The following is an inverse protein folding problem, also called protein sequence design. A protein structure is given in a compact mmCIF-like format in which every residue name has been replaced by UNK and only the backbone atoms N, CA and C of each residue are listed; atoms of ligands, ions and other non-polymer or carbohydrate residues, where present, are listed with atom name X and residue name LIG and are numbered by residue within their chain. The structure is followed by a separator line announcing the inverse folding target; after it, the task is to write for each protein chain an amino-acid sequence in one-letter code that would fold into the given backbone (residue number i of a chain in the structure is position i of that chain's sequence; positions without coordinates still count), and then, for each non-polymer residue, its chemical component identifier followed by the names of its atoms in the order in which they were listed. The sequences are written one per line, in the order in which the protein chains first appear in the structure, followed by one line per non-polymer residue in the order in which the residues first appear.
data_IF_706947596545
#
_entry.id   IF_706947596545
#
_cell.length_a   1.000
_cell.length_b   1.000
_cell.length_c   1.000
_cell.angle_alpha   90.00
_cell.angle_beta   90.00
_cell.angle_gamma   90.00
#
_symmetry.space_group_name_H-M   'P 1'
#
loop_
_entity.id
_entity.type
_entity.pdbx_description
1 polymer ?
#
# COMPACT_ATOMS: atom_id res chain seq x y z
N UNK A 1 6.52 -2.45 10.00
CA UNK A 1 7.43 -3.06 9.83
C UNK A 1 7.93 -1.87 9.28
N UNK A 2 9.76 -1.63 9.44
CA UNK A 2 11.11 -0.73 9.14
C UNK A 2 10.92 -1.35 7.58
N UNK A 3 10.55 0.02 6.92
CA UNK A 3 11.30 -0.32 5.14
C UNK A 3 12.50 -0.45 5.11
N UNK A 4 13.09 -1.54 4.48
CA UNK A 4 14.09 -2.29 4.87
C UNK A 4 14.58 -0.76 3.24
N UNK A 5 15.36 0.45 4.15
CA UNK A 5 15.24 1.51 2.78
C UNK A 5 16.99 0.83 2.29
N UNK A 6 17.31 1.16 0.92
CA UNK A 6 18.73 0.55 0.64
C UNK A 6 19.40 1.82 1.37
N UNK A 7 20.71 1.48 1.57
CA UNK A 7 21.22 2.30 2.28
C UNK A 7 23.25 1.96 1.78
N UNK A 8 23.42 2.66 0.95
CA UNK A 8 24.78 1.94 0.11
C UNK A 8 26.09 2.27 1.66
N UNK A 9 25.60 3.40 2.56
CA UNK A 9 27.01 3.61 3.47
C UNK A 9 27.25 2.56 4.15
N UNK A 10 25.87 1.75 4.47
CA UNK A 10 25.56 0.47 5.23
C UNK A 10 26.27 -0.88 4.04
N UNK A 11 25.98 -0.86 3.47
CA UNK A 11 26.10 -2.15 2.23
C UNK A 11 27.48 -2.31 2.31
N UNK A 12 28.31 -0.75 1.87
CA UNK A 12 29.56 -0.79 1.66
C UNK A 12 30.65 -0.66 2.86
N UNK A 13 29.85 -0.85 3.74
CA UNK A 13 30.88 -0.78 5.23
C UNK A 13 31.39 0.42 5.34
N UNK A 14 30.97 1.67 4.98
CA UNK A 14 31.29 2.67 5.02
C UNK A 14 30.84 3.86 6.31
N UNK A 15 31.81 4.56 7.00
CA UNK A 15 31.37 5.30 8.08
C UNK A 15 30.15 5.80 8.10
N UNK A 16 29.95 6.39 8.65
CA UNK A 16 28.13 7.34 9.13
C UNK A 16 28.57 8.43 8.12
N UNK A 17 27.22 8.82 7.56
CA UNK A 17 26.90 10.38 6.92
C UNK A 17 27.23 11.71 7.16
N UNK A 18 27.25 11.33 8.49
CA UNK A 18 27.63 13.01 9.59
C UNK A 18 29.25 12.94 10.13
N UNK A 19 30.26 12.10 9.72
CA UNK A 19 31.37 11.89 10.11
C UNK A 19 32.24 12.79 9.08
N UNK A 20 33.16 13.18 10.03
CA UNK A 20 33.92 14.38 8.73
C UNK A 20 35.45 13.65 8.71
N UNK A 21 35.58 12.65 8.68
CA UNK A 21 36.57 11.44 8.29
C UNK A 21 35.64 10.21 7.84
N UNK A 22 36.98 9.27 6.87
CA UNK A 22 36.38 8.11 6.69
C UNK A 22 37.84 6.83 6.51
N UNK A 23 37.86 5.89 6.75
CA UNK A 23 39.13 5.31 7.11
C UNK A 23 38.71 3.98 5.86
N UNK A 24 39.52 3.71 5.36
CA UNK A 24 40.27 2.84 4.79
C UNK A 24 39.07 1.65 4.87
N UNK A 25 38.70 0.82 3.66
CA UNK A 25 37.56 -0.12 3.89
C UNK A 25 38.34 -1.26 3.87
N UNK A 26 39.91 -1.31 3.35
CA UNK A 26 40.62 -3.02 3.33
C UNK A 26 40.88 -3.39 4.73
N UNK A 27 41.27 -4.71 4.55
CA UNK A 27 41.40 -5.28 5.65
C UNK A 27 42.88 -5.79 5.86
N UNK A 28 43.53 -5.39 6.94
CA UNK A 28 44.68 -6.01 7.28
C UNK A 28 44.81 -7.62 7.25
N UNK A 29 45.70 -8.51 6.85
CA UNK A 29 46.18 -9.99 7.10
C UNK A 29 45.72 -10.17 8.61
N UNK A 30 45.28 -9.75 9.85
CA UNK A 30 44.55 -10.47 10.69
C UNK A 30 43.04 -10.34 10.14
N UNK A 31 42.50 -10.20 9.37
CA UNK A 31 41.46 -9.28 9.00
C UNK A 31 40.82 -8.19 9.92
N UNK A 32 41.08 -7.45 10.56
CA UNK A 32 40.92 -6.06 11.06
C UNK A 32 40.81 -5.17 10.13
N UNK A 33 40.04 -4.10 10.41
CA UNK A 33 39.60 -2.94 9.35
C UNK A 33 40.76 -1.91 9.66
N UNK A 34 41.56 -1.20 8.34
CA UNK A 34 42.57 -0.82 8.26
C UNK A 34 42.23 0.86 8.83
N UNK A 35 43.19 1.00 9.73
CA UNK A 35 43.02 2.70 10.35
C UNK A 35 43.27 3.37 9.88
N UNK A 36 44.29 3.34 8.26
CA UNK A 36 44.27 4.83 7.73
C UNK A 36 43.34 5.65 7.44
N UNK A 37 43.57 7.46 7.39
CA UNK A 37 42.26 7.83 7.12
C UNK A 37 42.59 7.90 5.85
N UNK A 38 41.61 8.13 4.82
CA UNK A 38 41.01 8.74 3.71
C UNK A 38 41.23 10.21 3.54
N UNK A 39 42.13 10.62 2.84
CA UNK A 39 42.12 12.12 2.11
C UNK A 39 40.75 13.18 2.21
N UNK A 40 40.62 14.21 2.99
CA UNK A 40 39.32 14.56 2.48
C UNK A 40 39.04 15.20 1.53
N UNK A 41 39.78 15.47 0.45
CA UNK A 41 39.25 15.14 -1.06
C UNK A 41 38.54 14.41 -1.86
N UNK A 42 39.51 13.20 -1.01
CA UNK A 42 38.43 11.94 -1.40
C UNK A 42 37.19 11.01 -1.07
N UNK A 43 37.30 11.82 0.23
CA UNK A 43 36.17 11.74 1.21
C UNK A 43 34.54 12.35 0.47
N UNK A 44 35.31 13.56 -0.17
CA UNK A 44 33.86 14.19 -0.59
C UNK A 44 33.67 13.35 -1.87
N UNK A 45 34.69 13.03 -2.71
CA UNK A 45 34.45 12.44 -3.87
C UNK A 45 33.61 10.68 -3.46
N UNK A 46 34.17 10.23 -2.43
CA UNK A 46 33.19 8.82 -2.22
C UNK A 46 31.94 9.13 -1.70
N UNK A 47 31.79 10.14 -1.15
CA UNK A 47 30.16 10.31 -0.91
C UNK A 47 29.54 11.30 -1.86
N UNK A 48 30.13 11.63 -2.78
CA UNK A 48 29.35 12.06 -4.03
C UNK A 48 28.59 10.65 -4.60
N UNK A 49 29.84 9.68 -5.04
CA UNK A 49 29.33 8.57 -5.51
C UNK A 49 28.15 7.81 -4.64
N UNK A 50 28.12 7.67 -3.18
CA UNK A 50 27.44 6.92 -2.13
C UNK A 50 25.86 7.85 -1.99
N UNK A 51 25.93 8.81 -2.10
CA UNK A 51 25.18 9.96 -2.80
C UNK A 51 24.08 9.57 -3.89
N UNK A 52 24.53 9.51 -4.55
CA UNK A 52 24.25 8.94 -6.09
C UNK A 52 23.49 7.42 -6.28
N UNK A 53 24.38 6.45 -5.74
CA UNK A 53 23.40 4.76 -5.62
C UNK A 53 22.54 4.88 -4.64
N UNK A 54 22.28 6.19 -3.41
CA UNK A 54 21.28 6.34 -2.94
C UNK A 54 19.89 6.69 -3.68
N UNK A 55 20.49 7.66 -4.20
CA UNK A 55 19.43 8.34 -5.22
C UNK A 55 18.62 7.66 -6.22
N UNK A 56 19.38 6.35 -6.98
CA UNK A 56 18.79 5.19 -7.49
C UNK A 56 18.36 3.96 -7.60
N UNK A 57 18.12 3.29 -8.35
CA UNK A 57 17.79 1.39 -7.81
C UNK A 57 19.47 1.06 -7.30
N UNK A 58 19.50 -0.18 -6.81
CA UNK A 58 20.32 -0.56 -6.40
C UNK A 58 21.47 -0.84 -7.85
N UNK A 59 21.10 -1.11 -8.79
CA UNK A 59 21.82 -2.07 -10.03
C UNK A 59 22.14 -0.88 -10.78
N UNK A 60 21.69 0.06 -10.31
CA UNK A 60 21.76 1.29 -12.19
C UNK A 60 23.23 2.16 -12.16
N UNK A 61 23.84 1.53 -11.28
CA UNK A 61 25.04 1.91 -10.89
C UNK A 61 26.38 1.37 -10.92
N UNK A 62 26.30 0.43 -11.33
CA UNK A 62 27.32 -1.02 -10.73
C UNK A 62 28.70 -0.58 -11.29
N UNK A 63 28.59 0.47 -12.62
CA UNK A 63 30.15 -0.02 -13.01
C UNK A 63 31.15 1.45 -12.28
N UNK A 64 30.23 2.34 -11.38
CA UNK A 64 30.91 3.18 -10.54
C UNK A 64 31.70 2.52 -9.50
N UNK A 65 31.40 1.46 -9.05
CA UNK A 65 31.80 0.50 -7.80
C UNK A 65 33.41 0.25 -7.92
N UNK A 66 34.05 0.27 -9.10
CA UNK A 66 35.66 -0.03 -9.56
C UNK A 66 36.18 0.90 -8.78
N UNK A 67 35.61 2.36 -9.19
CA UNK A 67 36.13 3.59 -8.50
C UNK A 67 36.10 3.81 -7.18
N UNK A 68 34.77 3.89 -6.58
CA UNK A 68 34.39 3.76 -5.74
C UNK A 68 35.44 3.46 -4.37
N UNK A 69 35.53 1.74 -4.92
CA UNK A 69 36.51 1.09 -4.23
C UNK A 69 37.56 1.56 -4.30
N UNK A 70 38.53 1.64 -5.08
CA UNK A 70 39.73 2.43 -5.25
C UNK A 70 39.84 3.53 -4.42
N UNK A 71 38.84 4.57 -4.47
CA UNK A 71 39.08 6.06 -3.60
C UNK A 71 38.89 5.88 -2.34
N UNK A 72 38.14 4.24 -2.00
CA UNK A 72 37.83 3.92 -0.31
C UNK A 72 38.85 2.74 0.38
N UNK A 73 39.79 2.82 -0.69
CA UNK A 73 41.20 1.64 -0.32
C UNK A 73 42.15 2.65 -0.03
N UNK A 74 42.83 2.99 1.20
CA UNK A 74 44.40 3.34 1.01
C UNK A 74 45.54 2.95 0.08
N UNK A 75 45.85 4.28 -0.66
CA UNK A 75 47.06 4.06 -1.62
C UNK A 75 48.57 2.95 -1.56
N UNK A 76 48.58 2.96 -0.45
CA UNK A 76 49.62 1.99 -0.08
C UNK A 76 49.45 0.96 0.57
N UNK A 77 48.52 0.37 1.07
CA UNK A 77 48.49 -1.00 1.61
C UNK A 77 47.39 -1.44 1.23
N UNK A 78 46.08 -1.40 0.57
CA UNK A 78 44.98 -1.75 0.10
C UNK A 78 44.21 -1.99 -1.24
N UNK A 79 45.02 -1.53 -1.95
CA UNK A 79 44.51 -1.01 -3.41
C UNK A 79 44.82 -2.62 -4.66
N UNK A 80 45.08 -3.21 -3.64
CA UNK A 80 45.48 -4.82 -4.60
C UNK A 80 43.60 -5.77 -3.85
N UNK A 81 43.04 -5.27 -3.03
CA UNK A 81 42.06 -5.26 -2.90
C UNK A 81 40.29 -5.05 -3.29
N UNK A 82 41.03 -3.97 -3.83
CA UNK A 82 39.79 -3.45 -4.89
C UNK A 82 38.85 -3.94 -5.65
N UNK A 83 39.39 -5.74 -6.13
CA UNK A 83 38.11 -7.01 -6.96
C UNK A 83 37.30 -6.63 -6.02
N UNK A 84 38.35 -7.68 -4.70
CA UNK A 84 37.71 -8.25 -3.76
C UNK A 84 36.03 -7.43 -3.05
N UNK A 85 36.59 -6.11 -3.03
CA UNK A 85 35.84 -5.47 -2.45
C UNK A 85 34.60 -4.46 -3.65
N UNK A 86 34.86 -5.03 -5.08
CA UNK A 86 33.75 -4.63 -5.71
C UNK A 86 32.96 -5.73 -5.91
N UNK A 87 33.51 -6.81 -6.02
CA UNK A 87 32.75 -8.38 -5.91
C UNK A 87 31.82 -8.35 -4.64
N UNK A 88 32.42 -8.21 -3.15
CA UNK A 88 31.42 -8.13 -2.56
C UNK A 88 30.15 -7.09 -2.71
N UNK A 89 30.37 -5.71 -2.71
CA UNK A 89 29.53 -5.08 -3.15
C UNK A 89 28.98 -5.48 -3.99
N UNK A 90 29.08 -6.10 -4.97
CA UNK A 90 28.07 -6.10 -6.74
C UNK A 90 27.07 -7.17 -5.71
N UNK A 91 27.38 -8.53 -4.49
CA UNK A 91 26.45 -9.46 -4.13
C UNK A 91 25.91 -8.61 -3.23
N UNK A 92 26.29 -7.82 -2.37
CA UNK A 92 25.03 -6.63 -1.35
C UNK A 92 24.66 -6.02 -2.22
N UNK A 93 24.84 -5.56 -3.64
CA UNK A 93 23.52 -5.00 -4.43
C UNK A 93 22.55 -5.73 -4.80
N UNK A 94 22.96 -6.91 -5.37
CA UNK A 94 22.08 -8.28 -5.46
C UNK A 94 21.12 -8.06 -4.64
N UNK A 95 21.43 -8.96 -3.77
CA UNK A 95 20.86 -8.65 -2.36
C UNK A 95 19.96 -7.66 -2.52
N UNK A 96 20.24 -6.53 -2.35
CA UNK A 96 19.26 -4.98 -2.24
C UNK A 96 18.29 -5.16 -3.22
N UNK A 97 18.32 -5.24 -4.45
CA UNK A 97 17.82 -5.69 -5.69
C UNK A 97 16.37 -6.38 -5.38
N UNK A 98 16.75 -7.42 -4.43
CA UNK A 98 15.82 -8.49 -4.21
C UNK A 98 14.59 -7.64 -3.36
N UNK A 99 15.31 -7.13 -2.37
CA UNK A 99 14.41 -6.77 -1.14
C UNK A 99 13.42 -5.43 -1.87
N UNK A 100 14.35 -4.85 -2.54
CA UNK A 100 13.89 -3.01 -3.35
C UNK A 100 12.34 -3.85 -4.06
N UNK A 101 12.49 -4.49 -5.50
CA UNK A 101 12.05 -4.96 -6.24
C UNK A 101 10.56 -5.96 -5.47
N UNK A 102 10.47 -6.44 -4.57
CA UNK A 102 9.85 -7.24 -3.51
C UNK A 102 9.22 -5.98 -3.02
N UNK A 103 9.65 -4.93 -2.45
CA UNK A 103 9.03 -3.34 -1.71
C UNK A 103 8.34 -2.92 -2.76
N UNK A 104 8.59 -2.49 -4.05
CA UNK A 104 7.91 -1.73 -5.45
C UNK A 104 6.71 -2.59 -5.67
N UNK A 105 6.74 -4.10 -5.82
CA UNK A 105 5.79 -4.77 -6.09
C UNK A 105 4.56 -5.21 -4.24
N UNK A 106 4.93 -4.62 -3.58
CA UNK A 106 4.14 -4.41 -1.99
C UNK A 106 3.57 -3.33 -2.11
N UNK A 107 3.96 -1.99 -2.47
CA UNK A 107 3.64 -0.77 -2.69
C UNK A 107 2.81 -0.70 -3.60
N UNK A 108 2.79 -1.34 -4.99
CA UNK A 108 2.04 -1.63 -5.73
C UNK A 108 0.31 -1.93 -5.30
N UNK A 109 0.96 -3.37 -5.04
CA UNK A 109 -0.15 -4.29 -4.54
C UNK A 109 -1.15 -3.20 -3.44
N UNK A 110 -0.76 -2.57 -2.46
CA UNK A 110 -1.25 -1.41 -1.29
C UNK A 110 -1.99 -0.35 -2.04
N UNK A 111 -1.46 -0.03 -3.29
CA UNK A 111 -2.47 1.38 -3.81
C UNK A 111 -3.25 0.42 -4.62
N UNK A 112 -3.38 -0.72 -5.07
CA UNK A 112 -4.32 -1.66 -5.69
C UNK A 112 -5.70 -1.83 -4.88
N UNK A 113 -5.01 -2.43 -3.69
CA UNK A 113 -6.20 -2.63 -2.74
C UNK A 113 -6.57 -1.26 -1.71
N UNK A 114 -5.98 -0.23 -1.51
CA UNK A 114 -6.61 0.72 -1.03
C UNK A 114 -7.63 1.77 -2.65
N UNK A 115 -7.40 1.31 -3.79
CA UNK A 115 -8.52 1.51 -4.67
C UNK A 115 -9.81 0.99 -4.54
N UNK A 116 -9.75 -0.80 -4.47
CA UNK A 116 -10.79 -1.65 -4.31
C UNK A 116 -11.59 -1.45 -2.55
N UNK A 117 -10.63 -1.10 -1.82
CA UNK A 117 -11.78 -0.58 -0.56
C UNK A 117 -12.50 0.25 -0.86
N UNK A 118 -11.74 1.63 -1.68
CA UNK A 118 -12.71 2.64 -2.11
C UNK A 118 -13.56 2.48 -2.65
N UNK A 119 -13.86 1.46 -3.79
CA UNK A 119 -14.63 0.98 -4.72
C UNK A 119 -15.97 -0.01 -3.60
N UNK A 120 -15.40 -0.86 -2.89
CA UNK A 120 -16.35 -1.30 -2.09
C UNK A 120 -17.26 -0.20 -1.16
N UNK A 121 -16.55 0.82 -0.65
CA UNK A 121 -17.16 1.57 0.35
C UNK A 121 -18.38 2.25 -0.41
N UNK A 122 -18.06 3.08 -2.00
CA UNK A 122 -18.82 3.04 -2.65
C UNK A 122 -20.12 2.57 -2.65
N UNK A 123 -19.86 1.19 -3.08
CA UNK A 123 -21.10 0.01 -3.62
C UNK A 123 -21.74 -0.16 -2.03
N UNK A 124 -21.06 -0.38 -0.83
CA UNK A 124 -21.69 -0.67 0.54
C UNK A 124 -22.83 0.66 0.69
N UNK A 125 -22.45 1.79 0.19
CA UNK A 125 -22.82 3.05 0.37
C UNK A 125 -24.32 2.89 -0.28
N UNK A 126 -24.29 3.12 -1.53
CA UNK A 126 -25.28 2.69 -3.14
C UNK A 126 -25.88 1.69 -2.22
N UNK A 127 -25.66 -0.03 -1.88
CA UNK A 127 -26.59 -0.81 -1.64
C UNK A 127 -27.59 -0.64 -0.32
N UNK A 128 -26.84 0.38 0.31
CA UNK A 128 -27.82 1.26 2.08
C UNK A 128 -28.92 2.23 1.35
N UNK A 129 -28.72 3.01 0.16
CA UNK A 129 -29.46 3.86 -0.21
C UNK A 129 -30.52 2.61 -1.29
N UNK A 130 -30.55 1.88 -1.52
CA UNK A 130 -31.32 0.80 -3.12
C UNK A 130 -32.41 0.37 -1.38
N UNK A 131 -31.65 -0.11 -0.56
CA UNK A 131 -32.59 -1.06 0.30
C UNK A 131 -33.20 0.06 1.24
N UNK A 132 -33.33 1.86 1.29
CA UNK A 132 -33.72 2.42 2.22
C UNK A 132 -35.12 2.40 1.12
N UNK A 133 -34.92 2.88 -0.12
CA UNK A 133 -35.62 2.79 -1.09
C UNK A 133 -36.76 1.76 -1.10
N UNK A 134 -36.23 0.60 -1.60
CA UNK A 134 -37.27 -0.49 -1.42
C UNK A 134 -37.89 -0.77 0.00
N UNK A 135 -36.96 -0.35 1.00
CA UNK A 135 -38.05 -0.25 2.27
C UNK A 135 -39.33 0.57 2.39
N UNK A 136 -39.05 1.93 2.17
CA UNK A 136 -40.17 2.84 1.47
C UNK A 136 -41.12 2.42 0.76
N UNK A 137 -40.56 1.76 -0.58
CA UNK A 137 -41.55 1.23 -1.44
C UNK A 137 -42.59 0.35 -0.63
N UNK A 138 -41.83 -0.44 -0.25
CA UNK A 138 -42.90 -1.27 0.66
C UNK A 138 -43.82 -1.26 1.66
N UNK A 139 -43.57 -0.50 2.37
CA UNK A 139 -44.49 0.94 3.14
C UNK A 139 -45.74 1.39 2.52
N UNK A 140 -44.94 2.24 1.19
CA UNK A 140 -46.01 2.85 0.85
C UNK A 140 -47.08 1.73 0.00
N UNK A 141 -46.73 0.66 -0.70
CA UNK A 141 -47.19 -0.50 -1.22
C UNK A 141 -48.30 -1.03 -0.06
N UNK A 142 -47.66 -1.35 1.27
CA UNK A 142 -48.72 -2.25 1.92
C UNK A 142 -49.75 -1.21 2.72
N UNK A 143 -49.63 0.24 3.06
CA UNK A 143 -50.02 1.31 3.02
C UNK A 143 -51.40 1.31 2.18
N UNK A 144 -51.65 1.26 0.68
CA UNK A 144 -52.43 1.10 -0.53
C UNK A 144 -53.15 0.03 -0.34
N UNK A 145 -52.23 -1.03 0.05
CA UNK A 145 -53.26 -2.30 -0.23
C UNK A 145 -53.88 -2.43 1.36
N UNK A 146 -53.90 -1.60 2.31
CA UNK A 146 -54.65 -1.63 3.80
C UNK A 146 -55.92 -0.79 2.96
N UNK A 147 -55.52 0.30 2.73
CA UNK A 147 -56.77 1.76 2.03
C UNK A 147 -57.24 0.98 1.41
N UNK A 148 -57.13 -0.43 -0.07
CA UNK A 148 -58.32 -0.78 -0.80
C UNK A 148 -58.90 -1.64 -0.13
N UNK A 149 -58.37 -2.71 0.89
CA UNK A 149 -58.39 -3.63 1.57
C UNK A 149 -60.42 -2.77 2.59
N UNK A 150 -59.83 -1.82 3.38
CA UNK A 150 -60.62 -0.99 4.14
C UNK A 150 -62.00 -0.57 3.20
N UNK A 151 -61.76 -0.49 1.88
CA UNK A 151 -62.67 0.23 1.34
C UNK A 151 -63.66 -0.65 0.99
N UNK A 152 -63.05 -1.85 0.36
CA UNK A 152 -63.96 -3.19 -0.14
C UNK A 152 -64.75 -3.73 1.16
N UNK A 153 -64.17 -3.86 2.46
CA UNK A 153 -64.70 -4.15 3.45
C UNK A 153 -66.15 -3.11 3.57
N UNK A 154 -65.85 -1.95 3.53
CA UNK A 154 -66.82 -0.94 3.83
C UNK A 154 -68.08 -0.43 2.73
N UNK A 155 -67.56 -1.35 1.50
CA UNK A 155 -68.44 -1.42 0.31
C UNK A 155 -69.29 -2.61 0.86
N UNK A 156 -69.13 -4.00 1.07
CA UNK A 156 -69.19 -4.98 1.92
C UNK A 156 -70.44 -4.98 2.93
N UNK A 157 -70.00 -4.15 3.79
CA UNK A 157 -70.76 -3.84 4.82
C UNK A 157 -71.88 -3.08 4.52
N UNK A 158 -72.13 -2.03 3.37
CA UNK A 158 -72.74 -1.20 2.70
C UNK A 158 -73.94 -2.13 1.80
N UNK A 159 -73.93 -3.23 1.51
CA UNK A 159 -74.64 -3.69 0.46
C UNK A 159 -75.14 -5.14 1.47
N UNK A 160 -74.58 -5.27 2.47
CA UNK A 160 -75.29 -6.08 3.45
C UNK A 160 -76.27 -5.38 4.47
N UNK A 161 -76.18 -4.01 4.25
CA UNK A 161 -77.38 -3.77 5.31
C UNK A 161 -78.36 -3.01 4.25
N UNK A 162 -78.33 -2.96 3.39
CA UNK A 162 -79.46 -2.37 2.64
C UNK A 162 -80.04 -3.96 2.22
N UNK A 163 -79.75 -4.94 2.32
CA UNK A 163 -79.96 -6.40 1.82
C UNK A 163 -81.19 -6.72 3.24
N UNK A 164 -80.65 -6.99 4.35
CA UNK A 164 -82.01 -7.00 5.40
C UNK A 164 -82.98 -5.53 5.60
N UNK A 165 -83.26 -4.87 4.75
CA UNK A 165 -84.29 -3.51 4.98
C UNK A 165 -85.03 -4.68 3.85
N UNK A 166 -84.97 -5.31 3.04
CA UNK A 166 -85.48 -5.54 1.93
C UNK A 166 -86.32 -6.73 2.17
N UNK A 167 -85.97 -7.52 3.42
CA UNK A 167 -86.76 -8.98 3.65
C UNK A 167 -88.04 -8.19 4.65
N UNK A 168 -88.21 -6.86 5.11
CA UNK A 168 -89.15 -6.61 6.12
C UNK A 168 -90.37 -6.14 5.02
N UNK A 169 -90.90 -6.48 3.76
CA UNK A 169 -91.59 -5.91 3.49
C UNK A 169 -92.45 -6.70 2.58
N UNK A 170 -93.07 -8.30 3.56
CA UNK A 170 -94.07 -9.13 2.76
C UNK A 170 -94.89 -9.90 4.09
N UNK A 171 -95.17 -8.92 4.75
CA UNK A 171 -96.46 -9.71 5.52
C UNK A 171 -97.56 -8.74 5.13
N UNK A 172 -98.30 -8.13 4.69
CA UNK A 172 -99.75 -8.31 4.83
C UNK A 172 -100.32 -8.24 3.51
N UNK A 173 -101.75 -8.90 3.31
CA UNK A 173 -102.74 -8.68 2.87
C UNK A 173 -103.41 -10.20 2.97
N UNK A 174 -104.52 -10.38 3.77
CA UNK A 174 -105.61 -10.84 3.88
C UNK A 174 -106.49 -12.64 2.74
#
# INVERSE_FOLDING_TARGET
MCSIKWDPYRSFNNPNRGDKSMKCVGFNKFGNRCECDIPPKTVRRIRNYLSTFESQAPEKDISALQTLAELSLCEKHHQDQVRDEVFEWKVAIQHAARFYETEMELREKDRKLKKVEKLLDEEISKRRKLEKEVAEMAKERKKRITEVGDFFLEREAKTRGTSKEKVGIAVVIR
#
